data_IF_638601388459
#
_entry.id   IF_638601388459
#
_cell.length_a   1.000
_cell.length_b   1.000
_cell.length_c   1.000
_cell.angle_alpha   90.00
_cell.angle_beta   90.00
_cell.angle_gamma   90.00
#
_symmetry.space_group_name_H-M   'P 1'
#
loop_
_entity.id
_entity.type
_entity.pdbx_description
1 polymer ?
#
# COMPACT_ATOMS: atom_id res chain seq x y z
N UNK A 1 -22.33 7.24 6.45
CA UNK A 1 -20.73 7.38 5.90
C UNK A 1 -19.85 6.75 5.77
N UNK A 2 -19.04 6.73 4.96
CA UNK A 2 -18.26 5.50 5.41
C UNK A 2 -16.30 6.72 5.23
N UNK A 3 -15.73 6.17 5.27
CA UNK A 3 -14.03 6.95 5.84
C UNK A 3 -13.07 5.93 5.57
N UNK A 4 -12.30 6.72 5.34
CA UNK A 4 -10.55 5.89 5.00
C UNK A 4 -9.97 6.10 6.23
N UNK A 5 -8.81 5.97 6.89
CA UNK A 5 -7.89 5.67 7.76
C UNK A 5 -6.15 6.10 6.63
N UNK A 6 -5.47 6.51 7.03
CA UNK A 6 -4.35 6.92 7.11
C UNK A 6 -3.36 7.05 7.89
N UNK A 7 -2.75 6.07 7.59
CA UNK A 7 -1.26 5.75 8.75
C UNK A 7 -0.15 5.86 8.06
N UNK A 8 0.97 5.76 9.40
CA UNK A 8 2.56 5.51 8.17
C UNK A 8 2.61 3.89 8.86
N UNK A 9 2.59 3.48 9.55
CA UNK A 9 3.06 1.64 10.25
C UNK A 9 2.21 1.41 9.60
N UNK A 10 2.03 0.26 9.07
CA UNK A 10 0.93 -0.98 8.43
C UNK A 10 0.45 -1.76 10.10
N UNK A 11 -0.60 -1.64 9.94
CA UNK A 11 -1.35 -2.80 11.64
C UNK A 11 -1.17 -4.35 11.08
N UNK A 12 -0.73 -5.24 11.68
CA UNK A 12 -0.31 -6.77 11.43
C UNK A 12 -1.53 -7.29 10.67
N UNK A 13 -2.20 -6.93 10.69
CA UNK A 13 -3.31 -7.50 9.68
C UNK A 13 -3.56 -7.28 8.21
N UNK A 14 -2.60 -6.45 7.87
CA UNK A 14 -1.66 -6.23 6.49
C UNK A 14 -1.00 -7.59 6.46
N UNK A 15 -0.09 -8.04 7.04
CA UNK A 15 0.37 -9.17 6.72
C UNK A 15 0.02 -10.57 6.66
N UNK A 16 -1.09 -10.73 8.18
CA UNK A 16 -2.24 -11.93 8.14
C UNK A 16 -2.88 -11.67 6.42
N UNK A 17 -3.30 -10.71 6.42
CA UNK A 17 -4.04 -11.16 5.45
C UNK A 17 -3.32 -11.29 3.83
N UNK A 18 -2.33 -11.17 3.73
CA UNK A 18 -1.13 -11.39 2.73
C UNK A 18 -0.77 -12.82 3.27
N UNK A 19 -0.24 -13.12 4.10
CA UNK A 19 -0.30 -14.70 4.68
C UNK A 19 -1.38 -15.70 4.07
N UNK A 20 -2.98 -15.14 4.29
CA UNK A 20 -3.86 -16.01 4.47
C UNK A 20 -4.20 -16.52 2.57
N UNK A 21 -4.14 -14.63 1.95
CA UNK A 21 -4.01 -14.65 0.34
C UNK A 21 -3.15 -16.06 -0.27
N UNK A 22 -1.90 -16.02 0.04
CA UNK A 22 -0.78 -16.99 -0.15
C UNK A 22 -1.34 -18.58 -0.42
N UNK A 23 -2.08 -18.49 1.08
CA UNK A 23 -2.69 -20.09 0.89
C UNK A 23 -3.30 -20.05 0.35
N UNK A 24 -4.20 -18.80 -0.35
CA UNK A 24 -5.20 -19.22 -0.99
C UNK A 24 -7.16 -18.99 -0.24
N UNK A 25 -6.92 -18.56 1.00
CA UNK A 25 -7.93 -18.14 1.38
C UNK A 25 -8.76 -17.27 1.46
N UNK A 26 -9.96 -17.69 0.93
CA UNK A 26 -11.15 -16.62 -0.17
C UNK A 26 -11.93 -15.66 0.99
N UNK A 27 -11.09 -15.86 1.80
CA UNK A 27 -11.88 -14.23 3.04
C UNK A 27 -11.19 -13.25 2.90
N UNK A 28 -9.96 -13.47 1.34
CA UNK A 28 -9.20 -12.47 1.20
C UNK A 28 -9.19 -12.26 -0.33
N UNK A 29 -9.61 -10.99 -0.71
CA UNK A 29 -9.46 -10.67 -2.10
C UNK A 29 -8.39 -9.58 -2.75
N UNK A 30 -7.41 -10.27 -3.20
CA UNK A 30 -6.28 -9.34 -4.20
C UNK A 30 -7.07 -8.30 -5.03
N UNK A 31 -6.27 -7.54 -5.08
CA UNK A 31 -6.64 -6.45 -5.95
C UNK A 31 -5.74 -5.99 -6.37
N UNK A 32 -4.81 -5.39 -6.39
CA UNK A 32 -3.56 -4.60 -6.94
C UNK A 32 -2.36 -5.37 -6.17
N UNK A 33 -0.90 -4.80 -6.80
CA UNK A 33 0.25 -4.45 -6.12
C UNK A 33 1.32 -5.70 -5.45
N UNK A 34 2.18 -5.67 -4.63
CA UNK A 34 2.96 -6.77 -4.47
C UNK A 34 3.83 -6.56 -3.44
N UNK A 35 4.35 -7.38 -2.39
CA UNK A 35 5.40 -6.90 -1.53
C UNK A 35 7.16 -6.89 -2.23
N UNK A 36 7.31 -6.00 -2.30
CA UNK A 36 8.67 -5.75 -2.65
C UNK A 36 9.84 -5.56 -2.04
N UNK A 37 9.44 -6.01 -0.44
CA UNK A 37 10.93 -5.40 0.44
C UNK A 37 11.50 -6.91 0.30
N UNK A 38 12.76 -6.95 0.94
CA UNK A 38 13.14 -8.13 1.22
C UNK A 38 12.76 -8.91 2.20
N UNK A 39 12.51 -10.35 1.72
CA UNK A 39 12.26 -11.56 2.21
C UNK A 39 10.47 -11.60 2.88
N UNK A 40 10.11 -10.38 1.77
CA UNK A 40 8.59 -10.57 2.37
C UNK A 40 8.15 -9.35 3.56
N UNK A 41 9.53 -8.78 3.96
CA UNK A 41 9.05 -7.85 5.10
C UNK A 41 8.07 -7.13 5.17
N UNK A 42 7.26 -7.04 6.00
CA UNK A 42 6.50 -6.02 6.98
C UNK A 42 7.07 -5.40 8.06
N UNK A 43 6.70 -3.83 8.03
CA UNK A 43 7.38 -3.05 9.08
C UNK A 43 6.28 -3.21 9.95
N UNK A 44 5.32 -4.07 10.62
CA UNK A 44 4.09 -4.00 11.53
C UNK A 44 5.07 -3.68 12.81
N UNK A 45 3.93 -2.54 14.23
CA UNK A 45 4.29 -2.70 15.14
C UNK A 45 4.39 -3.67 15.89
N UNK A 46 5.41 -4.46 16.85
CA UNK A 46 4.95 -4.98 17.84
C UNK A 46 4.15 -4.98 18.93
N UNK A 47 3.57 -3.44 18.85
CA UNK A 47 2.49 -3.34 20.15
C UNK A 47 1.07 -3.71 19.51
N UNK A 48 0.61 -4.67 20.54
CA UNK A 48 -0.86 -4.99 20.53
C UNK A 48 -1.54 -3.66 19.76
N UNK A 49 -2.51 -3.60 19.22
CA UNK A 49 -3.84 -2.61 19.12
C UNK A 49 -4.76 -3.11 18.38
N UNK A 50 -5.85 -2.52 18.89
CA UNK A 50 -7.58 -3.33 17.93
C UNK A 50 -8.32 -2.27 17.51
N UNK A 51 -7.38 -1.43 16.66
CA UNK A 51 -7.74 -0.58 15.44
C UNK A 51 -8.31 -1.40 14.38
N UNK A 52 -8.03 -2.53 14.02
CA UNK A 52 -8.56 -2.76 12.93
C UNK A 52 -9.79 -3.79 13.40
N UNK A 53 -9.64 -4.26 14.57
CA UNK A 53 -10.89 -5.24 15.11
C UNK A 53 -12.11 -3.67 15.54
N UNK A 54 -12.12 -3.18 15.89
CA UNK A 54 -12.92 -2.17 15.96
C UNK A 54 -13.68 -1.29 14.73
N UNK A 55 -12.26 -1.16 13.95
CA UNK A 55 -12.55 -0.57 12.62
C UNK A 55 -13.77 -1.70 11.86
N UNK A 56 -13.51 -2.77 11.82
CA UNK A 56 -14.29 -3.88 11.41
C UNK A 56 -15.85 -3.93 11.82
N UNK A 57 -15.75 -4.28 13.78
CA UNK A 57 -16.58 -3.72 14.22
C UNK A 57 -17.30 -2.96 13.70
N UNK A 58 -17.36 -1.32 14.11
CA UNK A 58 -18.12 -0.16 13.74
C UNK A 58 -18.46 -0.22 11.96
N UNK A 59 -18.17 -0.48 11.06
CA UNK A 59 -18.11 -0.65 9.77
C UNK A 59 -18.00 0.39 8.63
N UNK A 60 -17.56 1.82 9.67
CA UNK A 60 -17.30 2.74 9.29
C UNK A 60 -16.01 2.94 8.00
N UNK A 61 -15.48 2.35 8.91
CA UNK A 61 -13.84 2.92 8.22
C UNK A 61 -13.72 1.08 7.02
N UNK A 62 -13.78 1.74 5.51
CA UNK A 62 -13.78 0.89 4.27
C UNK A 62 -12.23 0.76 3.91
N UNK A 63 -11.38 1.75 3.91
CA UNK A 63 -10.17 2.02 3.17
C UNK A 63 -8.90 2.00 4.22
N UNK A 64 -8.45 1.41 4.35
CA UNK A 64 -6.68 1.49 5.07
C UNK A 64 -5.78 1.73 4.21
N UNK A 65 -5.07 3.00 4.32
CA UNK A 65 -3.82 3.47 3.66
C UNK A 65 -2.15 3.55 4.44
N UNK A 66 -1.43 2.69 4.62
CA UNK A 66 -0.25 3.04 4.78
C UNK A 66 0.74 3.14 4.21
N UNK A 67 2.06 3.49 4.84
CA UNK A 67 3.45 3.31 4.26
C UNK A 67 4.72 2.72 4.75
N UNK A 68 5.84 3.07 5.09
CA UNK A 68 6.63 2.53 5.99
C UNK A 68 7.47 1.94 5.32
N UNK A 69 6.85 0.77 4.36
CA UNK A 69 7.70 -0.42 3.99
C UNK A 69 7.79 -0.11 2.65
N UNK A 70 9.21 1.25 1.76
CA UNK A 70 9.46 1.91 0.66
C UNK A 70 8.97 1.18 -0.64
N UNK A 71 8.86 -0.31 -0.52
CA UNK A 71 8.79 -1.36 -1.46
C UNK A 71 7.88 -2.28 -2.09
N UNK A 72 6.75 -2.01 -0.80
CA UNK A 72 5.66 -2.63 -0.66
C UNK A 72 4.33 -1.71 -1.47
N UNK A 73 3.61 -2.02 -2.28
CA UNK A 73 2.32 -1.78 -3.08
C UNK A 73 1.49 -2.60 -2.64
N UNK A 74 0.99 -3.57 -1.87
CA UNK A 74 -0.55 -4.33 -2.56
C UNK A 74 -1.25 -4.29 -1.46
N UNK A 75 -2.46 -3.75 -2.52
CA UNK A 75 -3.53 -3.63 -2.12
C UNK A 75 -4.34 -5.22 -1.71
N UNK A 76 -5.24 -5.36 -1.07
CA UNK A 76 -6.22 -6.45 -1.00
C UNK A 76 -7.38 -6.12 0.31
N UNK A 77 -8.29 -6.64 -0.28
CA UNK A 77 -9.85 -6.86 0.78
C UNK A 77 -9.86 -7.88 1.99
N UNK A 78 -9.36 -7.44 3.03
CA UNK A 78 -9.98 -8.26 4.03
C UNK A 78 -10.83 -8.02 5.25
N UNK A 79 -11.99 -8.87 5.61
CA UNK A 79 -13.02 -8.35 6.45
C UNK A 79 -13.34 -7.30 5.96
N UNK A 80 -13.87 -7.20 4.84
CA UNK A 80 -14.62 -5.88 4.37
C UNK A 80 -14.00 -4.68 4.39
N UNK A 81 -12.60 -4.20 4.87
CA UNK A 81 -11.69 -3.31 4.39
C UNK A 81 -10.73 -3.80 3.48
N UNK A 82 -10.96 -2.51 2.74
CA UNK A 82 -9.37 -2.63 1.74
C UNK A 82 -8.02 -1.93 2.29
N UNK A 83 -7.05 -2.78 2.59
CA UNK A 83 -5.96 -2.39 2.90
C UNK A 83 -4.82 -1.82 1.69
N UNK A 84 -4.29 -1.09 2.13
CA UNK A 84 -3.86 -0.79 0.64
C UNK A 84 -2.14 -0.29 1.04
N UNK A 85 -1.18 -0.16 0.50
CA UNK A 85 0.31 0.12 0.63
C UNK A 85 0.24 1.18 -0.31
N UNK A 86 0.43 2.67 0.29
CA UNK A 86 1.06 3.46 -0.93
C UNK A 86 2.07 3.25 -1.50
N UNK A 87 2.25 3.96 -2.64
CA UNK A 87 3.25 3.37 -3.66
C UNK A 87 4.39 4.78 -3.32
N UNK A 88 5.94 4.48 -2.69
CA UNK A 88 6.52 5.33 -1.81
C UNK A 88 7.35 6.01 -3.49
N UNK A 89 7.56 7.07 -3.54
CA UNK A 89 8.73 7.51 -4.59
C UNK A 89 9.83 7.78 -3.96
N UNK A 90 10.35 7.23 -2.85
CA UNK A 90 11.79 7.42 -2.17
C UNK A 90 12.61 6.50 -2.76
N UNK A 91 14.19 6.56 -3.17
CA UNK A 91 15.23 5.92 -3.43
C UNK A 91 16.42 6.22 -2.75
N UNK A 92 16.28 7.04 -1.36
CA UNK A 92 17.56 7.19 -0.22
C UNK A 92 17.29 6.40 0.96
N UNK A 93 15.83 5.95 1.25
CA UNK A 93 15.11 5.31 2.57
C UNK A 93 16.17 4.48 3.58
N UNK A 94 16.69 3.55 2.53
CA UNK A 94 18.22 3.00 3.50
C UNK A 94 18.68 2.38 2.24
N UNK A 95 20.14 1.85 2.85
CA UNK A 95 21.27 1.72 1.87
C UNK A 95 20.98 0.60 1.11
N UNK A 96 21.12 0.66 -0.56
CA UNK A 96 21.33 -0.45 -1.40
C UNK A 96 19.21 0.24 -1.81
N UNK A 97 18.90 0.60 -1.25
CA UNK A 97 17.77 0.64 -2.21
C UNK A 97 17.32 1.35 -3.87
N UNK A 98 17.98 2.03 -3.90
CA UNK A 98 18.35 2.75 -5.08
C UNK A 98 18.67 1.48 -5.69
N UNK A 99 19.31 0.66 -5.30
CA UNK A 99 19.51 -0.63 -6.69
C UNK A 99 18.58 -1.62 -6.82
N UNK A 100 17.09 -1.51 -6.41
CA UNK A 100 16.20 -1.87 -6.09
C UNK A 100 15.50 -1.73 -7.21
N UNK A 101 15.11 -2.47 -8.45
CA UNK A 101 14.70 -1.98 -9.40
C UNK A 101 13.02 -2.22 -9.51
N UNK A 102 12.32 -1.76 -8.41
CA UNK A 102 10.56 -2.05 -7.63
C UNK A 102 10.18 -0.35 -8.86
N UNK A 103 8.96 -0.51 -9.35
CA UNK A 103 8.64 1.09 -9.74
C UNK A 103 8.30 1.53 -8.36
N UNK A 104 8.74 3.04 -8.58
CA UNK A 104 8.57 4.12 -7.84
C UNK A 104 7.17 4.73 -8.51
N UNK A 105 6.78 5.68 -7.53
CA UNK A 105 5.54 7.03 -7.54
C UNK A 105 4.65 6.86 -7.00
N UNK A 106 3.14 7.61 -6.69
CA UNK A 106 2.31 7.89 -6.07
C UNK A 106 1.36 6.81 -6.03
N UNK A 107 0.57 7.32 -5.32
CA UNK A 107 -1.13 6.45 -5.15
C UNK A 107 -2.11 7.16 -5.12
N UNK A 108 -2.55 7.27 -6.19
CA UNK A 108 -3.87 8.54 -6.59
C UNK A 108 -5.16 7.76 -6.19
N UNK A 109 -5.82 8.94 -5.08
CA UNK A 109 -6.83 7.85 -4.56
C UNK A 109 -8.20 8.86 -4.99
N UNK A 110 -9.30 8.83 -5.83
CA UNK A 110 -10.30 9.63 -6.61
C UNK A 110 -11.61 9.11 -5.72
N UNK A 111 -12.17 10.38 -4.88
CA UNK A 111 -13.52 9.63 -4.29
C UNK A 111 -14.53 9.78 -5.34
N UNK A 112 -15.67 9.45 -5.55
CA UNK A 112 -16.91 9.71 -6.16
C UNK A 112 -18.18 10.45 -5.27
N UNK A 113 -18.79 11.22 -5.80
CA UNK A 113 -19.91 11.60 -5.80
C UNK A 113 -21.18 10.44 -4.96
N UNK A 114 -20.40 9.13 -5.59
CA UNK A 114 -21.23 7.88 -5.43
C UNK A 114 -20.92 7.34 -4.10
N UNK A 115 -19.74 7.74 -3.34
CA UNK A 115 -19.42 7.11 -2.39
C UNK A 115 -18.26 5.77 -2.66
N UNK A 116 -17.83 5.55 -3.65
CA UNK A 116 -17.31 4.65 -4.63
C UNK A 116 -15.33 5.69 -4.75
N UNK A 117 -14.69 4.71 -4.44
CA UNK A 117 -12.96 4.90 -4.58
C UNK A 117 -12.35 3.96 -5.40
N UNK A 118 -12.07 4.80 -6.46
CA UNK A 118 -10.62 4.26 -6.93
C UNK A 118 -9.49 4.69 -6.46
N UNK A 119 -8.71 3.79 -6.86
CA UNK A 119 -6.98 3.09 -5.94
C UNK A 119 -6.27 3.13 -7.17
N UNK A 120 -5.73 3.83 -8.18
CA UNK A 120 -4.40 3.95 -8.81
C UNK A 120 -3.40 3.76 -8.60
N UNK A 121 -2.15 3.05 -9.00
CA UNK A 121 -0.96 3.36 -8.73
C UNK A 121 -0.48 4.57 -10.00
N UNK A 122 -0.23 5.68 -9.52
CA UNK A 122 1.11 6.39 -10.60
C UNK A 122 2.60 6.41 -10.95
N UNK A 123 3.42 5.96 -11.73
CA UNK A 123 4.32 5.17 -11.94
C UNK A 123 4.92 6.61 -11.79
N UNK A 124 6.01 6.90 -11.04
CA UNK A 124 6.77 7.87 -11.55
C UNK A 124 7.36 7.94 -13.07
N UNK A 125 7.71 6.87 -13.90
CA UNK A 125 7.50 7.07 -15.57
C UNK A 125 6.47 7.78 -16.09
N UNK A 126 5.50 7.45 -15.53
CA UNK A 126 4.31 8.36 -16.32
C UNK A 126 4.26 9.61 -16.41
N UNK A 127 5.03 10.21 -14.78
CA UNK A 127 4.74 11.75 -14.36
C UNK A 127 6.09 12.59 -14.92
N UNK A 128 7.41 11.90 -14.70
CA UNK A 128 8.49 12.58 -15.22
C UNK A 128 8.36 12.24 -16.99
N UNK A 129 8.83 13.08 -17.38
CA UNK A 129 9.16 13.48 -19.13
C UNK A 129 10.11 13.19 -19.06
N UNK A 130 10.52 12.45 -19.95
CA UNK A 130 11.84 11.48 -20.37
C UNK A 130 13.31 12.89 -20.47
N UNK A 131 12.93 13.85 -20.66
CA UNK A 131 13.56 14.94 -21.83
C UNK A 131 14.69 15.63 -20.83
N UNK A 132 15.48 15.16 -19.98
CA UNK A 132 16.56 15.33 -20.07
C UNK A 132 17.72 14.87 -20.58
N UNK A 133 17.89 14.89 -21.93
CA UNK A 133 19.25 14.89 -22.60
C UNK A 133 19.67 15.38 -22.31
N UNK A 134 20.79 15.41 -21.66
CA UNK A 134 22.10 16.39 -20.91
C UNK A 134 22.48 16.63 -22.28
N UNK A 135 23.00 17.90 -22.44
CA UNK A 135 24.04 17.84 -23.43
C UNK A 135 25.54 17.51 -23.15
N UNK A 136 25.88 16.82 -23.41
CA UNK A 136 27.75 16.36 -23.43
C UNK A 136 28.54 17.37 -23.93
N UNK A 137 28.65 18.38 -23.11
CA UNK A 137 29.95 18.99 -23.53
C UNK A 137 31.40 18.62 -23.41
#
# INVERSE_FOLDING_TARGET
>A
IRAMAFFHMPPREFKEAYEKMKLGDRSVIYCHGSIGEKDGYFGISNREGHFFEEAVKNGVIKWMFCGHDHLNTLSLIYKGIQLTYGMSIDCLGYRGIDRQHVQRGGTLITLKCDGTVDINMVPLTSVVSTRVRGKKR
#
